data_IF_900733838390
#
_entry.id   IF_900733838390
#
_cell.length_a   1.000
_cell.length_b   1.000
_cell.length_c   1.000
_cell.angle_alpha   90.00
_cell.angle_beta   90.00
_cell.angle_gamma   90.00
#
_symmetry.space_group_name_H-M   'P 1'
#
loop_
_entity.id
_entity.type
_entity.pdbx_description
1 polymer ?
#
# COMPACT_ATOMS: atom_id res chain seq x y z
N UNK A 1 -10.86 2.25 5.34
CA UNK A 1 -9.28 1.42 5.92
C UNK A 1 -8.34 2.22 5.83
N UNK A 2 -7.76 3.40 5.48
CA UNK A 2 -6.69 4.10 6.10
C UNK A 2 -6.53 4.98 7.09
N UNK A 3 -7.91 5.13 8.11
CA UNK A 3 -7.51 5.50 9.39
C UNK A 3 -7.30 4.66 10.69
N UNK A 4 -8.41 3.21 10.16
CA UNK A 4 -7.96 2.32 10.95
C UNK A 4 -6.23 1.92 11.20
N UNK A 5 -5.25 2.07 9.56
CA UNK A 5 -4.16 1.70 9.66
C UNK A 5 -3.14 3.07 10.42
N UNK A 6 -3.44 4.48 9.88
CA UNK A 6 -3.04 5.12 10.56
C UNK A 6 -2.89 5.14 12.20
N UNK A 7 -4.58 4.61 12.55
CA UNK A 7 -4.42 4.82 14.36
C UNK A 7 -3.48 3.63 15.08
N UNK A 8 -3.31 2.06 14.08
CA UNK A 8 -2.59 1.54 14.63
C UNK A 8 -1.31 2.02 14.35
N UNK A 9 -0.69 2.56 13.28
CA UNK A 9 0.66 3.03 12.85
C UNK A 9 1.02 4.15 14.27
N UNK A 10 -0.25 4.48 14.85
CA UNK A 10 0.13 5.84 15.82
C UNK A 10 0.60 5.27 17.18
N UNK A 11 -0.75 3.46 17.81
CA UNK A 11 -0.17 3.34 18.79
C UNK A 11 1.04 2.11 18.87
N UNK A 12 1.57 1.70 17.59
CA UNK A 12 2.25 0.80 17.28
C UNK A 12 2.82 1.30 16.33
N UNK A 13 4.27 2.10 16.74
CA UNK A 13 5.01 3.00 15.30
C UNK A 13 6.28 1.39 14.93
N UNK A 14 6.31 1.42 15.85
CA UNK A 14 7.52 -0.07 15.61
C UNK A 14 7.14 -1.67 14.62
N UNK A 15 5.68 -1.59 14.84
CA UNK A 15 4.94 -2.68 13.84
C UNK A 15 5.09 -2.50 12.50
N UNK A 16 5.65 -3.00 11.57
CA UNK A 16 5.18 -2.39 10.00
C UNK A 16 4.10 -3.79 9.76
N UNK A 17 2.82 -2.70 9.64
CA UNK A 17 1.50 -3.01 8.94
C UNK A 17 1.55 -3.43 7.65
N UNK A 18 0.58 -4.49 7.37
CA UNK A 18 0.77 -4.95 5.64
C UNK A 18 -0.88 -5.02 5.66
N UNK A 19 -1.04 -4.03 4.47
CA UNK A 19 -2.63 -3.89 4.23
C UNK A 19 -3.46 -4.50 3.22
N UNK A 20 -4.31 -5.76 3.94
CA UNK A 20 -4.79 -6.94 2.75
C UNK A 20 -6.23 -6.86 2.57
N UNK A 21 -6.09 -6.56 1.74
CA UNK A 21 -7.71 -6.22 1.25
C UNK A 21 -8.77 -4.85 0.64
N UNK A 22 -9.78 -4.75 -0.04
CA UNK A 22 -10.26 -3.23 -0.61
C UNK A 22 -9.04 -2.44 -1.27
N UNK A 23 -8.15 -2.96 -2.09
CA UNK A 23 -7.01 -2.34 -2.96
C UNK A 23 -7.65 -2.68 -4.14
N UNK A 24 -8.17 -1.54 -4.63
CA UNK A 24 -8.72 -1.26 -6.32
C UNK A 24 -8.39 0.02 -7.13
N UNK A 25 -8.07 0.90 -6.11
CA UNK A 25 -7.21 2.28 -7.31
C UNK A 25 -5.89 2.79 -6.67
N UNK A 26 -5.56 2.73 -7.45
CA UNK A 26 -4.11 3.51 -7.15
C UNK A 26 -3.95 4.85 -6.24
N UNK A 27 -5.02 5.32 -5.74
CA UNK A 27 -5.31 6.39 -4.59
C UNK A 27 -5.30 5.56 -3.66
N UNK A 28 -6.17 4.63 -3.30
CA UNK A 28 -6.08 3.32 -2.33
C UNK A 28 -4.39 3.31 -1.49
N UNK A 29 -3.94 2.89 -2.77
CA UNK A 29 -2.68 2.66 -2.40
C UNK A 29 -1.41 4.06 -1.73
N UNK A 30 -1.91 5.31 -2.73
CA UNK A 30 -1.01 6.18 -1.82
C UNK A 30 -1.64 6.14 -0.93
N UNK A 31 -3.00 6.35 -0.53
CA UNK A 31 -3.57 6.93 0.98
C UNK A 31 -3.03 5.65 1.65
N UNK A 32 -2.71 4.14 1.57
CA UNK A 32 -2.47 3.51 2.40
C UNK A 32 -0.68 3.52 2.63
N UNK A 33 0.06 4.06 1.74
CA UNK A 33 1.12 4.16 2.28
C UNK A 33 1.22 5.95 3.02
N UNK A 34 0.35 7.07 2.61
CA UNK A 34 0.39 7.80 3.25
C UNK A 34 -0.31 7.24 5.23
N UNK A 35 -0.98 6.61 5.34
CA UNK A 35 -1.19 5.36 6.45
C UNK A 35 0.06 5.75 7.27
N UNK A 36 0.93 5.14 6.52
CA UNK A 36 2.39 4.63 7.15
C UNK A 36 2.02 2.86 7.02
N UNK A 37 1.53 2.56 5.60
CA UNK A 37 1.56 1.18 5.95
C UNK A 37 2.55 0.70 5.59
N UNK A 38 3.26 -0.54 5.51
CA UNK A 38 4.93 -0.86 5.02
C UNK A 38 4.52 -1.37 3.82
N UNK A 39 3.23 -2.20 3.31
CA UNK A 39 2.93 -3.08 2.01
C UNK A 39 1.52 -2.98 1.85
N UNK A 40 0.96 -3.37 1.17
CA UNK A 40 0.02 -3.28 0.41
C UNK A 40 -0.71 -4.87 0.03
N UNK A 41 -1.57 -5.74 -0.12
CA UNK A 41 -1.90 -6.96 -1.09
C UNK A 41 -3.24 -6.97 -2.10
N UNK A 42 -3.19 -6.55 -3.26
CA UNK A 42 -3.66 -6.31 -4.19
C UNK A 42 -4.10 -7.60 -4.77
N UNK A 43 -5.13 -8.02 -4.77
CA UNK A 43 -5.62 -9.47 -5.13
C UNK A 43 -6.76 -9.35 -6.02
N UNK A 44 -8.04 -9.40 -5.98
CA UNK A 44 -9.00 -10.07 -7.40
C UNK A 44 -8.96 -8.53 -8.57
N UNK A 45 -8.70 -7.06 -7.77
CA UNK A 45 -8.62 -5.82 -8.22
C UNK A 45 -7.52 -6.45 -9.30
N UNK A 46 -5.89 -6.59 -9.01
CA UNK A 46 -5.19 -6.97 -9.84
C UNK A 46 -5.58 -7.62 -11.24
N UNK A 47 -6.49 -8.37 -11.11
CA UNK A 47 -6.65 -9.48 -12.14
C UNK A 47 -7.68 -8.68 -12.88
N UNK A 48 -9.06 -8.51 -12.75
CA UNK A 48 -9.84 -7.85 -12.73
C UNK A 48 -9.66 -6.83 -13.50
N UNK A 49 -8.75 -5.97 -13.13
CA UNK A 49 -8.59 -4.15 -13.83
C UNK A 49 -6.97 -4.20 -14.42
N UNK A 50 -7.24 -4.29 -15.73
CA UNK A 50 -6.00 -4.46 -16.83
C UNK A 50 -5.65 -2.56 -16.72
N UNK A 51 -6.19 -1.50 -16.02
CA UNK A 51 -6.06 -0.33 -15.78
C UNK A 51 -4.98 0.21 -14.73
N UNK A 52 -5.19 -0.81 -13.46
CA UNK A 52 -4.67 -0.75 -12.30
C UNK A 52 -3.60 -1.62 -12.61
N UNK A 53 -3.22 -2.70 -13.08
CA UNK A 53 -1.94 -3.43 -13.77
C UNK A 53 -1.32 -2.60 -14.45
N UNK A 54 -1.72 -2.22 -15.68
CA UNK A 54 -1.03 -0.85 -16.11
C UNK A 54 -0.33 0.33 -14.92
N UNK A 55 -1.02 0.71 -14.28
CA UNK A 55 -1.10 1.92 -13.59
C UNK A 55 0.25 2.00 -12.74
N UNK A 56 0.22 1.01 -11.89
CA UNK A 56 1.34 0.27 -10.79
C UNK A 56 2.31 -0.42 -11.47
N UNK A 57 2.80 -0.76 -12.94
CA UNK A 57 4.10 -1.07 -13.44
C UNK A 57 4.52 0.58 -13.97
N UNK A 58 4.11 1.20 -14.37
CA UNK A 58 4.09 2.57 -15.29
C UNK A 58 4.39 3.49 -14.08
N UNK A 59 3.43 3.58 -12.68
CA UNK A 59 3.83 4.26 -12.12
C UNK A 59 5.12 3.50 -10.95
N UNK A 60 5.37 2.41 -11.31
CA UNK A 60 6.59 1.55 -10.51
C UNK A 60 6.51 1.36 -8.95
N UNK A 61 5.20 1.68 -8.82
CA UNK A 61 4.62 1.32 -7.39
C UNK A 61 4.81 -0.63 -6.78
N UNK A 62 5.37 -1.27 -7.46
CA UNK A 62 5.98 -2.72 -7.77
C UNK A 62 7.21 -2.47 -6.82
N UNK A 63 7.99 -1.26 -6.74
CA UNK A 63 9.44 -1.29 -6.13
C UNK A 63 9.05 -0.46 -4.68
N UNK A 64 9.50 -0.80 -3.91
CA UNK A 64 9.96 -0.91 -2.96
C UNK A 64 10.17 0.79 -2.56
N UNK A 65 9.44 1.50 -1.64
CA UNK A 65 10.38 2.83 -0.88
C UNK A 65 11.83 2.50 -0.78
N UNK A 66 12.41 3.15 -1.21
CA UNK A 66 13.73 3.43 -0.64
C UNK A 66 14.30 3.64 0.82
N UNK A 67 13.42 3.61 1.47
CA UNK A 67 13.26 3.52 2.76
C UNK A 67 13.54 2.42 3.56
N UNK A 68 13.90 1.22 3.15
CA UNK A 68 14.89 0.20 4.15
C UNK A 68 15.80 0.13 3.75
N UNK A 69 16.60 1.59 3.70
CA UNK A 69 17.81 1.00 3.29
C UNK A 69 18.68 2.00 4.14
N UNK A 70 18.05 2.40 5.04
CA UNK A 70 18.42 2.96 6.44
C UNK A 70 18.61 2.14 7.73
N UNK A 71 20.08 1.44 7.55
CA UNK A 71 21.30 1.05 8.38
C UNK A 71 21.68 2.00 9.30
#
# INVERSE_FOLDING_TARGET
>A
NAELYQSLKNRYPEIDFIAAGGVCTTDSIETLRTAGCHACVIGKAFYEDTTLRSAIVSLGLHKGAPSCLKK
#
